data_IF_347851769653
#
_entry.id   IF_347851769653
#
_cell.length_a   1.000
_cell.length_b   1.000
_cell.length_c   1.000
_cell.angle_alpha   90.00
_cell.angle_beta   90.00
_cell.angle_gamma   90.00
#
_symmetry.space_group_name_H-M   'P 1'
#
loop_
_entity.id
_entity.type
_entity.pdbx_description
1 polymer ?
#
# COMPACT_ATOMS: atom_id res chain seq x y z
N UNK A 1 -24.14 -39.29 -26.10
CA UNK A 1 -23.33 -38.28 -26.11
C UNK A 1 -23.31 -38.49 -24.74
N UNK A 2 -21.93 -38.52 -23.82
CA UNK A 2 -22.37 -38.48 -22.45
C UNK A 2 -21.85 -36.78 -21.56
N UNK A 3 -23.19 -36.26 -21.10
CA UNK A 3 -22.53 -34.87 -20.59
C UNK A 3 -21.31 -35.05 -19.52
N UNK A 4 -20.49 -33.98 -20.03
CA UNK A 4 -19.36 -33.77 -18.94
C UNK A 4 -19.63 -32.60 -17.78
N UNK A 5 -19.99 -32.66 -16.28
CA UNK A 5 -20.34 -32.64 -15.37
C UNK A 5 -19.09 -32.51 -14.49
N UNK A 6 -17.82 -32.61 -14.63
CA UNK A 6 -16.69 -32.62 -14.19
C UNK A 6 -15.87 -31.75 -14.23
N UNK A 7 -15.91 -30.48 -14.62
CA UNK A 7 -15.27 -29.05 -14.91
C UNK A 7 -14.92 -28.09 -13.80
N UNK A 8 -16.39 -28.07 -12.73
CA UNK A 8 -15.92 -27.29 -11.80
C UNK A 8 -15.32 -27.29 -10.52
N UNK A 9 -15.62 -28.94 -10.36
CA UNK A 9 -15.80 -28.90 -8.59
C UNK A 9 -14.17 -29.80 -7.82
N UNK A 10 -13.47 -29.00 -9.04
CA UNK A 10 -11.91 -29.81 -8.26
C UNK A 10 -10.91 -28.64 -9.20
N UNK A 11 -11.41 -27.51 -9.33
CA UNK A 11 -10.43 -27.06 -10.66
C UNK A 11 -9.31 -26.17 -9.28
N UNK A 12 -9.38 -26.09 -8.11
CA UNK A 12 -8.77 -25.63 -7.05
C UNK A 12 -7.65 -26.31 -6.21
N UNK A 13 -7.87 -27.36 -7.10
CA UNK A 13 -6.35 -28.47 -7.21
C UNK A 13 -5.22 -28.20 -8.22
N UNK A 14 -5.41 -27.64 -9.22
CA UNK A 14 -4.39 -26.87 -10.16
C UNK A 14 -3.87 -25.57 -9.76
N UNK A 15 -2.47 -25.70 -9.46
CA UNK A 15 -2.21 -24.48 -8.67
C UNK A 15 -2.05 -22.98 -9.16
N UNK A 16 -2.01 -23.18 -10.82
CA UNK A 16 -2.01 -21.97 -11.61
C UNK A 16 -3.54 -21.55 -11.63
N UNK A 17 -5.01 -22.09 -11.71
CA UNK A 17 -5.68 -21.85 -11.31
C UNK A 17 -5.59 -21.10 -10.13
N UNK A 18 -5.80 -22.10 -8.89
CA UNK A 18 -6.12 -21.50 -7.95
C UNK A 18 -4.90 -20.15 -7.35
N UNK A 19 -3.62 -19.83 -7.96
CA UNK A 19 -3.28 -18.76 -8.02
C UNK A 19 -3.86 -17.79 -8.68
N UNK A 20 -4.28 -17.85 -10.27
CA UNK A 20 -5.04 -17.12 -10.99
C UNK A 20 -6.06 -16.46 -9.90
N UNK A 21 -7.28 -17.37 -9.88
CA UNK A 21 -8.53 -17.10 -8.76
C UNK A 21 -7.65 -16.09 -7.69
N UNK A 22 -6.97 -16.71 -6.97
CA UNK A 22 -6.48 -16.31 -5.72
C UNK A 22 -6.02 -14.72 -5.64
N UNK A 23 -4.69 -14.86 -6.73
CA UNK A 23 -4.03 -14.10 -6.50
C UNK A 23 -4.19 -12.60 -7.56
N UNK A 24 -4.58 -12.95 -9.19
CA UNK A 24 -5.05 -12.22 -9.81
C UNK A 24 -6.07 -11.47 -9.80
N UNK A 25 -6.83 -12.40 -9.68
CA UNK A 25 -8.06 -11.67 -9.60
C UNK A 25 -8.93 -11.37 -8.22
N UNK A 26 -7.89 -11.44 -7.21
CA UNK A 26 -7.69 -10.85 -5.77
C UNK A 26 -9.08 -11.36 -5.26
N UNK A 27 -9.85 -12.99 -5.44
CA UNK A 27 -10.90 -13.18 -5.36
C UNK A 27 -10.63 -14.16 -3.57
N UNK A 28 -11.50 -14.17 -2.85
CA UNK A 28 -11.35 -14.05 -1.82
C UNK A 28 -11.51 -16.20 -1.14
N UNK A 29 -11.32 -16.53 -0.50
CA UNK A 29 -11.38 -18.25 -0.48
C UNK A 29 -12.39 -18.36 -0.30
N UNK A 30 -13.76 -17.99 0.15
CA UNK A 30 -14.89 -17.86 0.34
C UNK A 30 -15.44 -17.85 -1.02
N UNK A 31 -15.48 -17.15 -2.17
CA UNK A 31 -16.08 -16.79 -3.14
C UNK A 31 -15.54 -18.34 -4.48
N UNK A 32 -14.38 -18.18 -4.24
CA UNK A 32 -13.69 -19.45 -5.13
C UNK A 32 -14.36 -20.69 -4.45
N UNK A 33 -14.23 -20.87 -2.86
CA UNK A 33 -15.16 -22.04 -2.34
C UNK A 33 -16.41 -22.52 -2.90
N UNK A 34 -17.39 -21.37 -2.78
CA UNK A 34 -18.65 -21.18 -3.27
C UNK A 34 -18.88 -21.66 -4.60
N UNK A 35 -18.15 -21.31 -5.56
CA UNK A 35 -18.30 -21.68 -7.23
C UNK A 35 -17.44 -23.05 -7.44
N UNK A 36 -16.54 -23.60 -6.26
CA UNK A 36 -16.10 -24.84 -6.68
C UNK A 36 -16.84 -26.37 -5.47
N UNK A 37 -18.19 -25.77 -5.15
CA UNK A 37 -18.91 -26.48 -3.97
C UNK A 37 -18.41 -26.95 -2.90
N UNK A 38 -17.18 -26.12 -2.47
CA UNK A 38 -16.29 -26.69 -1.22
C UNK A 38 -16.27 -25.75 -0.11
N UNK A 39 -15.65 -26.54 0.99
CA UNK A 39 -15.50 -25.08 2.01
C UNK A 39 -14.23 -24.47 2.04
N UNK A 40 -14.05 -23.27 2.24
CA UNK A 40 -13.19 -22.06 2.52
C UNK A 40 -11.80 -22.67 2.55
N UNK A 41 -12.02 -23.89 4.36
CA UNK A 41 -11.10 -24.67 4.61
C UNK A 41 -10.38 -25.55 3.27
N UNK A 42 -11.02 -26.32 2.46
CA UNK A 42 -10.40 -27.04 1.65
C UNK A 42 -9.59 -26.19 0.71
N UNK A 43 -9.83 -24.72 0.23
CA UNK A 43 -9.15 -24.06 -0.68
C UNK A 43 -7.83 -23.03 0.09
N UNK A 44 -7.91 -23.25 1.59
CA UNK A 44 -6.90 -23.14 2.25
C UNK A 44 -5.73 -23.71 2.28
N UNK A 45 -6.58 -24.98 2.53
CA UNK A 45 -5.34 -26.38 2.52
C UNK A 45 -4.50 -26.10 1.38
N UNK A 46 -5.66 -26.12 -0.13
CA UNK A 46 -4.70 -26.10 -1.20
C UNK A 46 -4.07 -25.43 -1.54
N UNK A 47 -3.99 -24.12 -0.94
CA UNK A 47 -3.61 -22.96 -1.26
C UNK A 47 -2.04 -23.38 -0.04
N UNK A 48 -2.28 -23.56 0.96
CA UNK A 48 -0.82 -23.85 1.50
C UNK A 48 -0.14 -24.73 0.80
N UNK A 49 -0.44 -25.85 0.07
CA UNK A 49 0.35 -26.73 -0.52
C UNK A 49 0.73 -26.54 -1.45
N UNK A 50 0.99 -25.34 -1.95
CA UNK A 50 1.25 -25.08 -3.28
C UNK A 50 1.68 -23.68 -2.81
N UNK A 51 1.96 -23.31 -1.78
CA UNK A 51 2.86 -22.06 -1.20
C UNK A 51 2.12 -20.81 -1.70
N UNK A 52 1.09 -20.38 -2.25
CA UNK A 52 0.48 -19.63 -2.49
C UNK A 52 0.42 -18.23 -1.78
N UNK A 53 0.54 -17.28 -1.80
CA UNK A 53 0.11 -16.26 -0.60
C UNK A 53 -0.05 -15.28 -1.09
N UNK A 54 -1.38 -14.63 -0.71
CA UNK A 54 -1.59 -12.46 -1.18
C UNK A 54 -0.65 -12.43 -0.47
N UNK A 55 0.02 -11.39 -1.69
CA UNK A 55 0.81 -9.78 -1.30
C UNK A 55 0.06 -9.19 0.03
N UNK A 56 0.61 -9.07 0.85
CA UNK A 56 0.12 -8.42 1.76
C UNK A 56 -0.17 -6.75 1.15
N UNK A 57 -1.13 -6.39 1.50
CA UNK A 57 -2.08 -5.09 0.64
C UNK A 57 -1.53 -4.11 1.20
N UNK A 58 -0.98 -2.92 0.56
CA UNK A 58 -0.78 -1.86 0.71
C UNK A 58 -2.03 -0.98 1.36
N UNK A 59 -1.85 -0.46 2.65
CA UNK A 59 -3.22 0.23 3.23
C UNK A 59 -2.83 1.33 3.18
N UNK A 60 -4.08 2.48 2.77
CA UNK A 60 -3.78 4.60 2.98
C UNK A 60 -4.25 4.15 4.17
N UNK A 61 -3.60 5.01 4.83
CA UNK A 61 -4.53 5.52 5.85
C UNK A 61 -3.67 6.89 6.31
N UNK A 62 -3.99 7.75 7.61
CA UNK A 62 -3.61 9.03 7.66
C UNK A 62 -2.76 8.60 9.11
N UNK A 63 -1.93 8.86 9.92
CA UNK A 63 -0.91 9.06 10.93
C UNK A 63 -1.56 10.31 12.19
N UNK A 64 -1.33 9.70 13.19
CA UNK A 64 -1.93 10.56 14.34
C UNK A 64 -1.06 12.16 14.18
N UNK A 65 -0.18 12.45 13.37
CA UNK A 65 0.42 13.86 12.87
C UNK A 65 0.05 14.31 11.88
N UNK A 66 -0.91 13.82 11.50
CA UNK A 66 -1.86 14.35 10.08
C UNK A 66 -1.85 13.98 8.47
N UNK A 67 -0.49 13.22 8.42
CA UNK A 67 -0.11 13.04 7.14
C UNK A 67 -0.85 11.49 6.73
N UNK A 68 -1.10 11.64 5.68
CA UNK A 68 -1.51 10.47 4.84
C UNK A 68 -0.29 9.71 4.15
N UNK A 69 -0.65 8.24 4.35
CA UNK A 69 0.34 7.69 3.89
C UNK A 69 -0.12 6.35 3.28
N UNK A 70 0.88 5.54 2.50
CA UNK A 70 0.71 3.95 2.42
C UNK A 70 1.43 3.36 3.05
N UNK A 71 1.07 2.12 3.66
CA UNK A 71 1.74 1.57 4.25
C UNK A 71 1.69 -0.17 3.58
N UNK A 72 2.63 -0.82 3.60
CA UNK A 72 2.90 -2.22 3.22
C UNK A 72 3.64 -2.82 4.03
N UNK A 73 3.30 -4.23 4.09
CA UNK A 73 3.87 -5.33 4.79
C UNK A 73 4.80 -5.69 3.88
N UNK A 74 5.65 -6.25 4.03
CA UNK A 74 6.58 -7.23 3.59
C UNK A 74 7.63 -7.90 3.88
N UNK A 75 7.58 -9.25 4.09
CA UNK A 75 8.15 -10.35 4.84
C UNK A 75 8.30 -10.32 6.38
N UNK A 76 6.87 -9.79 7.08
CA UNK A 76 6.80 -9.34 8.42
C UNK A 76 7.64 -8.20 8.74
N UNK A 77 8.27 -6.98 8.15
CA UNK A 77 8.57 -5.86 8.38
C UNK A 77 7.82 -4.71 7.60
N UNK A 78 7.19 -3.96 8.18
CA UNK A 78 6.13 -2.47 7.51
C UNK A 78 7.19 -1.63 7.02
N UNK A 79 6.42 -1.43 5.84
CA UNK A 79 7.57 0.01 5.26
C UNK A 79 5.94 0.88 5.05
N UNK A 80 7.11 1.98 5.17
CA UNK A 80 5.79 3.26 4.74
C UNK A 80 6.26 4.37 4.19
N UNK A 81 5.50 4.56 3.07
CA UNK A 81 5.94 6.01 1.96
C UNK A 81 4.10 7.04 2.61
N UNK A 82 4.73 8.35 2.73
CA UNK A 82 3.96 9.67 2.76
C UNK A 82 3.37 10.05 1.52
N UNK A 83 2.67 10.20 1.83
CA UNK A 83 1.82 10.86 0.15
C UNK A 83 3.03 12.13 -0.23
N UNK A 84 2.64 13.26 0.70
CA UNK A 84 3.64 13.92 -0.03
C UNK A 84 5.19 13.92 -0.33
N UNK A 85 5.61 12.71 -0.10
CA UNK A 85 6.87 12.50 -0.51
C UNK A 85 6.90 11.32 -2.02
N UNK A 86 5.53 10.60 -2.25
CA UNK A 86 5.02 10.47 -3.28
C UNK A 86 5.18 11.40 -4.18
N UNK A 87 4.63 12.37 -3.95
CA UNK A 87 4.54 13.76 -5.21
C UNK A 87 5.46 14.17 -4.97
N UNK A 88 6.73 14.47 -4.38
CA UNK A 88 7.91 14.95 -4.74
C UNK A 88 8.97 14.25 -5.49
N UNK A 89 8.55 13.07 -6.04
CA UNK A 89 9.37 12.47 -6.70
C UNK A 89 8.88 12.64 -8.71
N UNK A 90 7.60 13.33 -8.50
CA UNK A 90 7.24 14.49 -9.50
C UNK A 90 7.93 15.63 -9.78
N UNK A 91 8.74 15.84 -8.91
CA UNK A 91 9.41 16.90 -8.62
C UNK A 91 10.99 17.42 -9.33
N UNK A 92 11.70 15.85 -10.01
CA UNK A 92 12.88 15.79 -9.61
C UNK A 92 12.90 14.46 -11.15
N UNK A 93 14.07 14.79 -11.35
CA UNK A 93 14.20 14.40 -12.38
C UNK A 93 15.16 12.70 -12.35
N UNK A 94 15.55 12.57 -11.30
CA UNK A 94 16.18 11.47 -10.43
C UNK A 94 15.82 11.13 -9.28
N UNK A 95 15.54 9.47 -8.65
CA UNK A 95 14.75 9.36 -7.16
C UNK A 95 15.70 9.53 -6.31
N UNK A 96 17.24 9.55 -6.82
CA UNK A 96 18.45 9.56 -5.93
C UNK A 96 18.66 11.29 -5.23
N UNK A 97 18.18 12.19 -6.05
CA UNK A 97 17.81 13.89 -5.67
C UNK A 97 17.06 13.99 -4.46
N UNK A 98 15.92 12.72 -3.59
CA UNK A 98 15.27 12.73 -2.50
C UNK A 98 15.90 12.10 -1.19
N UNK A 99 17.07 11.67 -1.92
CA UNK A 99 18.01 11.21 -0.75
C UNK A 99 18.40 11.87 0.66
N UNK A 100 18.26 11.49 1.67
CA UNK A 100 18.66 12.40 3.09
C UNK A 100 17.97 13.83 2.80
N UNK A 101 16.80 14.12 1.75
CA UNK A 101 16.00 15.33 1.76
C UNK A 101 14.28 15.43 2.53
N UNK A 102 13.83 16.52 2.70
CA UNK A 102 12.59 16.21 3.67
C UNK A 102 11.73 16.74 2.55
N UNK A 103 10.25 16.59 3.00
CA UNK A 103 9.29 17.51 2.06
C UNK A 103 8.21 17.76 2.97
N UNK A 104 8.36 18.92 2.44
CA UNK A 104 7.19 20.08 3.51
C UNK A 104 6.00 20.46 2.62
N UNK A 105 5.02 20.84 3.36
CA UNK A 105 4.05 21.68 3.18
C UNK A 105 4.21 23.26 3.34
N UNK A 106 4.38 23.94 2.30
CA UNK A 106 4.13 25.43 2.42
C UNK A 106 3.13 25.95 3.46
N UNK A 107 2.20 25.56 3.33
CA UNK A 107 1.10 26.08 4.34
C UNK A 107 1.29 25.56 5.79
N UNK A 108 1.93 24.80 5.74
CA UNK A 108 1.82 24.01 7.38
C UNK A 108 0.75 22.88 7.10
N UNK A 109 0.03 22.60 6.48
CA UNK A 109 -1.19 21.48 6.24
C UNK A 109 -1.14 20.12 5.70
N UNK A 110 -0.50 19.68 6.64
CA UNK A 110 -0.15 17.98 6.57
C UNK A 110 -1.13 17.05 5.14
N UNK A 111 -2.18 17.56 5.35
CA UNK A 111 -3.05 16.59 4.50
C UNK A 111 -3.15 17.39 3.30
N UNK A 112 -2.91 18.63 2.85
CA UNK A 112 -2.53 19.50 1.83
C UNK A 112 -2.02 19.23 0.43
N UNK A 113 -2.63 18.01 -0.53
CA UNK A 113 -0.85 17.32 -1.38
C UNK A 113 -1.36 17.78 -2.42
N UNK A 114 -0.76 19.17 -2.43
CA UNK A 114 -0.55 19.33 -4.07
C UNK A 114 1.08 20.00 -4.43
N UNK A 115 1.26 19.50 -6.11
CA UNK A 115 2.83 20.12 -6.06
C UNK A 115 2.82 21.13 -5.75
N UNK A 116 2.26 22.24 -6.05
CA UNK A 116 2.23 23.71 -5.35
C UNK A 116 2.70 23.99 -4.41
N UNK A 117 1.95 23.27 -3.46
CA UNK A 117 1.89 22.92 -1.71
C UNK A 117 2.96 22.17 -1.34
N UNK A 118 3.97 20.98 -1.78
CA UNK A 118 4.94 20.26 -1.65
C UNK A 118 5.88 20.79 -2.05
N UNK A 119 7.35 20.92 -1.29
CA UNK A 119 8.38 21.41 -1.34
C UNK A 119 9.74 20.54 -0.72
N UNK A 120 10.65 20.32 -1.51
CA UNK A 120 11.93 19.32 -1.12
C UNK A 120 12.76 20.47 -0.50
N UNK A 121 13.26 19.89 0.54
CA UNK A 121 14.21 20.83 1.37
C UNK A 121 15.39 19.51 1.82
N UNK A 122 16.43 20.03 1.82
CA UNK A 122 17.65 19.47 2.88
C UNK A 122 17.85 20.00 4.11
N UNK A 123 17.86 18.83 4.96
CA UNK A 123 17.71 19.15 6.52
C UNK A 123 17.55 20.53 7.34
N UNK A 124 18.82 21.10 6.73
CA UNK A 124 19.31 22.22 6.88
C UNK A 124 18.98 23.30 6.43
N UNK A 125 17.99 23.53 5.66
CA UNK A 125 17.20 24.23 4.73
C UNK A 125 15.75 24.48 5.53
N UNK A 126 15.05 23.09 5.63
CA UNK A 126 14.06 22.55 6.76
C UNK A 126 14.30 23.31 8.54
N UNK A 127 15.45 23.08 9.24
CA UNK A 127 16.25 23.60 10.37
C UNK A 127 16.08 25.20 10.45
N UNK A 128 16.19 25.64 9.18
CA UNK A 128 16.41 27.24 9.33
C UNK A 128 14.99 27.92 9.57
N UNK A 129 14.03 26.87 8.73
CA UNK A 129 12.49 27.38 8.85
C UNK A 129 11.83 27.48 10.08
N UNK A 130 12.20 26.64 10.69
CA UNK A 130 11.46 26.27 12.09
C UNK A 130 11.98 27.33 13.17
N UNK A 131 13.81 27.64 13.06
CA UNK A 131 14.42 28.75 13.21
C UNK A 131 13.45 30.10 13.33
N UNK A 132 13.08 30.04 11.97
CA UNK A 132 12.37 31.39 12.15
C UNK A 132 10.71 31.52 12.56
N UNK A 133 10.41 30.79 12.57
CA UNK A 133 8.44 30.76 13.08
C UNK A 133 8.11 30.09 14.81
N UNK A 134 9.59 30.48 15.65
CA UNK A 134 9.56 30.52 16.88
C UNK A 134 9.34 31.77 17.41
N UNK A 135 8.29 32.96 16.93
CA UNK A 135 7.62 33.79 17.79
C UNK A 135 6.56 34.55 17.33
N UNK A 136 5.56 34.21 17.48
CA UNK A 136 4.12 34.59 17.26
C UNK A 136 2.80 34.50 17.89
N UNK A 137 2.34 34.73 18.82
CA UNK A 137 1.15 34.39 19.89
C UNK A 137 0.92 33.11 20.10
N UNK A 138 1.09 33.24 21.53
CA UNK A 138 0.15 32.34 22.15
C UNK A 138 0.58 33.40 23.29
N UNK A 139 -0.66 35.07 23.42
CA UNK A 139 -1.65 35.12 25.03
C UNK A 139 -2.87 35.28 24.55
N UNK A 140 -3.47 34.55 25.99
CA UNK A 140 -4.51 34.32 26.03
C UNK A 140 -4.86 36.17 26.48
#
# INVERSE_FOLDING_TARGET
>A
MSITQNTTDEQYKNAEWLEQQYVAEDRSQAEIAAECGVSSSTINRWRNKFDIEKPDTAAFDMNPSGYERWRCRASGRYDEVRVHRLLATLKVDELAELEDKHVHHKSGVEWHNTLENVEVLTPAEHRKRHAGDGSAEQTV
#
